data_IF_269299383229
#
_entry.id   IF_269299383229
#
_cell.length_a   1.000
_cell.length_b   1.000
_cell.length_c   1.000
_cell.angle_alpha   90.00
_cell.angle_beta   90.00
_cell.angle_gamma   90.00
#
_symmetry.space_group_name_H-M   'P 1'
#
loop_
_entity.id
_entity.type
_entity.pdbx_description
1 polymer ?
#
# COMPACT_ATOMS: atom_id res chain seq x y z
N UNK A 1 1.90 -3.67 -23.39
CA UNK A 1 1.95 -5.02 -22.99
C UNK A 1 3.29 -4.81 -22.19
N UNK A 2 2.93 -4.55 -20.99
CA UNK A 2 4.08 -4.50 -19.91
C UNK A 2 5.18 -5.99 -20.23
N UNK A 3 6.73 -5.63 -20.12
CA UNK A 3 7.41 -7.12 -20.26
C UNK A 3 7.33 -7.72 -18.46
N UNK A 4 7.28 -8.65 -18.65
CA UNK A 4 6.88 -9.84 -17.02
C UNK A 4 8.06 -9.05 -15.86
N UNK A 5 9.41 -9.08 -16.35
CA UNK A 5 9.95 -8.25 -15.64
C UNK A 5 10.04 -7.38 -14.62
N UNK A 6 9.46 -6.47 -15.78
CA UNK A 6 9.17 -4.82 -15.41
C UNK A 6 7.97 -4.63 -14.24
N UNK A 7 6.87 -5.88 -14.60
CA UNK A 7 5.62 -5.85 -13.50
C UNK A 7 6.13 -6.85 -12.21
N UNK A 8 6.87 -7.27 -12.39
CA UNK A 8 7.65 -8.24 -11.14
C UNK A 8 8.17 -6.77 -10.23
N UNK A 9 8.91 -5.99 -11.47
CA UNK A 9 10.04 -5.25 -10.42
C UNK A 9 9.10 -4.28 -9.31
N UNK A 10 8.34 -3.93 -10.06
CA UNK A 10 7.04 -2.43 -9.71
C UNK A 10 6.43 -3.51 -9.19
N UNK A 11 5.57 -4.64 -8.81
CA UNK A 11 4.89 -5.04 -7.76
C UNK A 11 5.66 -5.36 -6.28
N UNK A 12 7.47 -5.86 -6.70
CA UNK A 12 8.28 -6.21 -5.32
C UNK A 12 8.38 -4.52 -4.93
N UNK A 13 8.66 -3.35 -5.73
CA UNK A 13 8.69 -2.21 -5.11
C UNK A 13 7.55 -1.65 -4.02
N UNK A 14 6.71 -1.68 -4.73
CA UNK A 14 5.14 -1.17 -4.59
C UNK A 14 5.08 -2.18 -3.25
N UNK A 15 5.26 -3.62 -2.89
CA UNK A 15 5.15 -3.93 -1.67
C UNK A 15 5.90 -3.72 -0.79
N UNK A 16 7.37 -3.39 -1.07
CA UNK A 16 8.26 -2.76 0.05
C UNK A 16 7.72 -1.53 0.68
N UNK A 17 7.22 -0.61 -0.51
CA UNK A 17 6.54 1.04 0.03
C UNK A 17 5.52 0.73 0.73
N UNK A 18 4.42 -0.66 0.67
CA UNK A 18 3.21 -0.64 1.34
C UNK A 18 3.43 -1.16 3.00
N UNK A 19 4.34 -1.99 2.73
CA UNK A 19 4.99 -2.61 4.02
C UNK A 19 5.23 -1.45 5.06
N UNK A 20 6.39 -0.66 4.41
CA UNK A 20 6.84 0.71 5.46
C UNK A 20 5.98 1.66 5.85
N UNK A 21 5.31 1.75 4.66
CA UNK A 21 3.72 2.85 5.10
C UNK A 21 2.76 2.55 6.02
N UNK A 22 2.53 1.31 5.67
CA UNK A 22 1.77 0.75 7.45
C UNK A 22 2.44 0.34 8.34
N UNK A 23 4.05 0.26 8.44
CA UNK A 23 4.24 0.66 9.69
C UNK A 23 4.57 2.08 10.19
N UNK A 24 5.02 2.79 9.14
CA UNK A 24 4.32 4.09 9.65
C UNK A 24 3.43 4.46 10.93
N UNK A 25 1.95 3.99 10.05
CA UNK A 25 0.37 4.20 10.45
C UNK A 25 0.67 3.14 12.13
N UNK A 26 1.03 2.27 11.81
CA UNK A 26 0.63 1.41 13.26
C UNK A 26 1.87 1.68 14.31
N UNK A 27 2.73 2.56 14.07
CA UNK A 27 4.00 2.97 15.08
C UNK A 27 3.22 4.30 15.47
N UNK A 28 2.84 4.95 14.91
CA UNK A 28 2.53 5.80 14.98
C UNK A 28 0.82 6.12 15.82
N UNK A 29 0.39 5.18 15.38
CA UNK A 29 -1.42 4.77 16.13
C UNK A 29 -0.53 4.30 17.78
N UNK A 30 0.85 3.23 17.96
CA UNK A 30 0.85 2.91 18.82
C UNK A 30 1.55 3.94 20.16
N UNK A 31 2.39 4.92 19.34
CA UNK A 31 3.15 6.29 20.17
C UNK A 31 1.89 6.91 20.35
N UNK A 32 0.52 7.65 19.71
CA UNK A 32 -0.39 8.35 20.03
C UNK A 32 -1.53 7.39 21.02
N UNK A 33 -1.38 6.40 21.15
CA UNK A 33 -2.81 5.66 22.00
C UNK A 33 -2.70 6.05 23.23
N UNK A 34 -1.85 6.52 24.17
CA UNK A 34 -1.93 7.50 25.45
C UNK A 34 -1.87 8.89 25.19
N UNK A 35 -2.71 9.60 24.38
CA UNK A 35 -2.47 11.20 24.61
C UNK A 35 -3.93 11.45 23.45
N UNK A 36 -4.88 11.70 24.17
CA UNK A 36 -5.85 11.86 23.61
C UNK A 36 -6.58 13.21 22.75
N UNK A 37 -5.33 13.42 22.05
CA UNK A 37 -5.68 14.76 21.07
C UNK A 37 -6.85 14.15 19.78
N UNK A 38 -7.75 15.12 19.83
CA UNK A 38 -9.01 15.02 19.54
C UNK A 38 -8.81 15.16 17.39
N UNK A 39 -7.84 15.64 17.14
CA UNK A 39 -7.37 15.50 16.12
C UNK A 39 -6.51 14.03 15.51
N UNK A 40 -5.68 13.74 16.59
CA UNK A 40 -4.97 12.77 15.81
C UNK A 40 -5.85 11.16 16.51
N UNK A 41 -6.78 11.26 17.19
CA UNK A 41 -7.92 9.97 17.09
C UNK A 41 -8.59 10.51 15.91
N UNK A 42 -8.96 11.52 14.95
CA UNK A 42 -9.85 11.93 14.41
C UNK A 42 -8.94 11.05 12.94
N UNK A 43 -7.64 11.57 13.01
CA UNK A 43 -6.89 10.75 11.93
C UNK A 43 -6.75 9.25 11.95
N UNK A 44 -6.93 8.90 12.96
CA UNK A 44 -6.40 7.42 13.39
C UNK A 44 -7.71 6.78 12.93
N UNK A 45 -8.99 7.13 13.11
CA UNK A 45 -9.77 7.12 12.21
C UNK A 45 -10.42 6.78 10.68
N UNK A 46 -9.38 7.94 10.27
CA UNK A 46 -9.57 8.23 8.70
C UNK A 46 -8.52 7.47 8.35
N UNK A 47 -7.85 6.44 8.91
CA UNK A 47 -6.81 5.97 8.18
C UNK A 47 -6.68 4.33 8.22
N UNK A 48 -8.47 3.98 8.98
CA UNK A 48 -9.11 2.64 8.39
C UNK A 48 -8.86 1.77 6.62
N UNK A 49 -9.75 3.70 6.87
CA UNK A 49 -9.77 3.19 5.20
C UNK A 49 -8.35 3.14 4.14
N UNK A 50 -7.72 4.05 4.48
CA UNK A 50 -6.07 3.45 4.04
C UNK A 50 -5.40 2.20 4.38
N UNK A 51 -5.67 1.35 5.36
CA UNK A 51 -5.43 0.34 5.66
C UNK A 51 -5.85 -0.74 5.07
N UNK A 52 -7.07 -0.71 5.28
CA UNK A 52 -8.12 -1.22 4.45
C UNK A 52 -7.63 -1.28 2.31
N UNK A 53 -7.00 -0.40 2.29
CA UNK A 53 -6.78 -0.33 1.03
C UNK A 53 -5.32 -0.89 0.64
N UNK A 54 -4.47 -0.52 1.79
CA UNK A 54 -2.89 -1.35 1.69
C UNK A 54 -3.43 -2.86 2.12
N UNK A 55 -4.16 -3.07 3.00
CA UNK A 55 -4.37 -4.85 2.56
C UNK A 55 -4.73 -5.25 1.22
N UNK A 56 -5.73 -4.82 0.33
CA UNK A 56 -6.55 -4.98 -0.78
C UNK A 56 -5.50 -4.69 -1.87
N UNK A 57 -4.25 -3.93 -1.67
CA UNK A 57 -2.93 -3.74 -2.57
C UNK A 57 -1.97 -4.95 -2.30
N UNK A 58 -1.73 -5.42 -0.85
CA UNK A 58 -0.92 -5.87 -1.10
C UNK A 58 -1.66 -8.02 -1.13
N UNK A 59 -2.87 -8.31 -1.27
CA UNK A 59 -3.36 -9.10 -1.84
C UNK A 59 -3.98 -9.05 -3.86
N UNK A 60 -4.04 -8.06 -4.19
CA UNK A 60 -3.58 -8.18 -6.10
C UNK A 60 -1.48 -8.26 -6.05
N UNK A 61 -1.32 -7.37 -4.94
CA UNK A 61 0.60 -7.62 -5.49
C UNK A 61 0.27 -8.64 -5.48
N UNK A 62 0.34 -9.62 -4.39
CA UNK A 62 0.50 -11.31 -4.21
C UNK A 62 0.16 -12.06 -5.28
N UNK A 63 -1.14 -12.13 -5.73
CA UNK A 63 -1.85 -12.92 -6.29
C UNK A 63 -1.48 -12.72 -7.56
N UNK A 64 -1.29 -11.67 -8.23
CA UNK A 64 -0.25 -11.28 -9.56
C UNK A 64 1.01 -12.01 -9.67
N UNK A 65 2.05 -12.01 -8.51
CA UNK A 65 3.36 -12.87 -8.61
C UNK A 65 3.26 -14.01 -8.68
N UNK A 66 1.82 -14.80 -7.78
CA UNK A 66 1.84 -16.11 -7.90
C UNK A 66 1.74 -16.06 -9.07
N UNK A 67 0.56 -15.74 -10.21
CA UNK A 67 0.10 -15.93 -11.20
C UNK A 67 1.04 -16.03 -12.60
N UNK A 68 2.39 -15.44 -12.06
CA UNK A 68 2.93 -14.92 -12.87
C UNK A 68 4.89 -16.28 -12.32
N UNK A 69 4.37 -16.93 -11.26
CA UNK A 69 5.49 -17.56 -10.83
C UNK A 69 4.65 -18.69 -11.71
N UNK A 70 3.73 -19.17 -11.94
CA UNK A 70 2.97 -20.13 -12.58
C UNK A 70 3.13 -20.65 -13.88
N UNK A 71 3.64 -19.43 -14.43
CA UNK A 71 4.01 -19.30 -15.67
C UNK A 71 2.77 -19.61 -16.57
N UNK A 72 1.09 -18.80 -16.10
CA UNK A 72 0.11 -19.09 -16.47
C UNK A 72 -0.49 -17.62 -17.17
N UNK A 73 0.16 -18.01 -18.30
CA UNK A 73 0.01 -16.89 -19.60
C UNK A 73 -1.76 -16.36 -19.60
N UNK A 74 -2.81 -17.14 -19.47
CA UNK A 74 -4.07 -17.33 -19.41
C UNK A 74 -4.90 -16.40 -17.82
N UNK A 75 -4.26 -16.47 -16.96
CA UNK A 75 -4.14 -16.02 -15.57
C UNK A 75 -3.46 -14.75 -15.61
N UNK A 76 -2.71 -13.80 -16.05
CA UNK A 76 -2.05 -12.74 -16.85
C UNK A 76 -3.33 -11.82 -18.10
N UNK A 77 -4.04 -12.26 -18.05
CA UNK A 77 -5.05 -11.44 -19.31
C UNK A 77 -6.26 -10.80 -17.86
N UNK A 78 -5.91 -9.33 -18.04
CA UNK A 78 -6.96 -8.26 -17.20
C UNK A 78 -5.77 -7.85 -16.31
N UNK A 79 -5.07 -8.12 -16.32
CA UNK A 79 -3.81 -7.21 -14.89
C UNK A 79 -4.25 -6.56 -15.48
N UNK A 80 -4.23 -5.63 -16.36
CA UNK A 80 -3.97 -4.17 -16.83
C UNK A 80 -4.51 -3.35 -15.88
N UNK A 81 -6.01 -3.61 -15.64
CA UNK A 81 -6.85 -2.74 -14.85
C UNK A 81 -6.10 -2.98 -13.25
N UNK A 82 -5.89 -3.85 -12.74
CA UNK A 82 -5.11 -4.10 -11.59
C UNK A 82 -3.81 -3.08 -11.35
N UNK A 83 -2.92 -3.64 -12.19
CA UNK A 83 -1.50 -2.59 -12.16
C UNK A 83 -1.92 -0.99 -12.02
N UNK A 84 -3.00 -0.80 -13.04
CA UNK A 84 -3.57 0.93 -12.88
C UNK A 84 -3.96 1.00 -11.58
N UNK A 85 -4.70 0.64 -10.90
CA UNK A 85 -5.24 0.64 -9.67
C UNK A 85 -3.76 0.73 -8.59
N UNK A 86 -3.05 -0.09 -8.79
CA UNK A 86 -1.72 -0.39 -8.19
C UNK A 86 -1.02 0.90 -7.97
N UNK A 87 -0.56 0.97 -9.61
CA UNK A 87 0.08 2.68 -9.64
C UNK A 87 -0.60 3.88 -9.00
N UNK A 88 -2.07 3.97 -8.74
CA UNK A 88 -2.74 5.07 -8.55
C UNK A 88 -2.41 5.03 -7.11
N UNK A 89 -2.41 3.75 -6.22
CA UNK A 89 -2.11 3.23 -4.67
C UNK A 89 -0.67 3.84 -4.60
N UNK A 90 -0.22 3.51 -5.51
CA UNK A 90 1.32 4.10 -5.08
C UNK A 90 1.71 5.61 -4.99
N UNK A 91 0.68 6.43 -5.73
CA UNK A 91 1.18 7.80 -6.19
C UNK A 91 0.32 8.21 -4.57
N UNK A 92 -1.17 7.75 -4.22
CA UNK A 92 -1.67 7.97 -2.54
C UNK A 92 -0.41 7.66 -1.55
N UNK A 93 0.37 6.49 -1.25
CA UNK A 93 1.00 5.92 -0.49
C UNK A 93 2.54 7.60 -0.01
N UNK A 94 2.99 7.57 -1.46
CA UNK A 94 3.72 8.76 -1.51
C UNK A 94 3.35 10.09 -1.37
N UNK A 95 2.29 10.46 -1.72
CA UNK A 95 1.83 11.43 -1.00
C UNK A 95 1.28 11.77 0.31
N UNK A 96 0.98 10.99 1.23
CA UNK A 96 0.79 10.78 2.63
C UNK A 96 2.08 10.39 3.07
N UNK A 97 2.94 9.60 2.69
CA UNK A 97 3.78 9.34 3.61
C UNK A 97 5.01 10.85 4.51
N UNK A 98 5.06 11.58 4.35
CA UNK A 98 5.67 12.60 4.51
C UNK A 98 4.64 13.28 5.68
N UNK A 99 3.50 13.98 5.43
CA UNK A 99 2.76 13.99 6.31
C UNK A 99 2.48 13.42 7.27
N UNK A 100 2.12 12.29 7.15
CA UNK A 100 1.97 11.41 8.42
C UNK A 100 3.21 11.14 9.41
N UNK A 101 4.48 10.78 8.82
CA UNK A 101 5.44 11.02 9.43
C UNK A 101 5.47 12.32 10.85
N UNK A 102 4.84 13.24 9.90
CA UNK A 102 5.38 14.86 10.73
C UNK A 102 4.39 14.92 11.85
N UNK A 103 3.43 14.65 11.79
CA UNK A 103 1.85 14.18 12.55
C UNK A 103 2.56 13.13 13.76
N UNK A 104 3.07 12.00 13.13
CA UNK A 104 3.05 11.17 14.10
C UNK A 104 4.43 11.43 15.14
N UNK A 105 5.15 12.57 14.92
CA UNK A 105 6.61 12.33 15.40
C UNK A 105 6.73 13.73 15.98
N UNK A 106 5.87 14.64 15.96
CA UNK A 106 6.10 15.65 16.80
C UNK A 106 5.39 15.36 18.43
#
# INVERSE_FOLDING_TARGET
>A
MYMKEDVILFLTELKIKTDEFDSIINNGIKKNAGNPDTEIQSLIASLDDVKNAIFNANAIISSILIKYSENDLSAIVGIDDEINNLTRFEEVIHKMKGPLVAIFNN
#
